data_IF_148972390402
#
_entry.id   IF_148972390402
#
_cell.length_a   1.000
_cell.length_b   1.000
_cell.length_c   1.000
_cell.angle_alpha   90.00
_cell.angle_beta   90.00
_cell.angle_gamma   90.00
#
_symmetry.space_group_name_H-M   'P 1'
#
loop_
_entity.id
_entity.type
_entity.pdbx_description
1 polymer ?
#
# COMPACT_ATOMS: atom_id res chain seq x y z
N UNK A 1 -24.83 4.35 -26.02
CA UNK A 1 -23.88 5.25 -24.94
C UNK A 1 -23.95 6.31 -24.78
N UNK A 2 -24.04 7.26 -24.95
CA UNK A 2 -24.12 8.34 -24.60
C UNK A 2 -25.61 9.04 -23.85
N UNK A 3 -26.57 8.49 -25.02
CA UNK A 3 -28.32 8.18 -24.12
C UNK A 3 -28.42 7.31 -22.58
N UNK A 4 -27.72 6.17 -22.90
CA UNK A 4 -27.56 4.82 -21.80
C UNK A 4 -27.14 5.85 -20.40
N UNK A 5 -25.87 6.64 -20.82
CA UNK A 5 -25.27 7.30 -19.72
C UNK A 5 -25.83 8.21 -18.87
N UNK A 6 -26.37 9.28 -19.83
CA UNK A 6 -27.40 10.08 -19.42
C UNK A 6 -28.84 9.85 -18.50
N UNK A 7 -29.32 8.86 -19.33
CA UNK A 7 -30.33 8.19 -18.64
C UNK A 7 -29.71 7.39 -17.55
N UNK A 8 -29.23 6.72 -17.45
CA UNK A 8 -28.47 6.12 -15.93
C UNK A 8 -28.00 6.78 -14.92
N UNK A 9 -27.72 8.24 -15.24
CA UNK A 9 -27.51 9.32 -14.46
C UNK A 9 -28.84 10.03 -13.80
N UNK A 10 -29.79 10.20 -14.32
CA UNK A 10 -31.21 10.73 -14.17
C UNK A 10 -31.66 9.61 -13.68
N UNK A 11 -31.99 8.79 -13.68
CA UNK A 11 -32.68 7.48 -13.08
C UNK A 11 -31.42 7.23 -11.68
N UNK A 12 -30.24 7.26 -11.22
CA UNK A 12 -29.67 7.24 -10.17
C UNK A 12 -29.81 8.84 -9.33
N UNK A 13 -29.91 9.81 -9.79
CA UNK A 13 -30.18 11.10 -9.52
C UNK A 13 -31.69 11.04 -9.04
N UNK A 14 -32.42 10.57 -9.60
CA UNK A 14 -33.96 10.35 -8.97
C UNK A 14 -34.06 9.55 -7.85
N UNK A 15 -33.50 8.21 -8.00
CA UNK A 15 -33.01 7.44 -6.31
C UNK A 15 -32.89 7.78 -5.56
N UNK A 16 -31.56 8.93 -5.90
CA UNK A 16 -30.87 9.12 -4.67
C UNK A 16 -31.52 10.56 -4.08
N UNK A 17 -32.43 11.17 -4.53
CA UNK A 17 -33.32 12.16 -4.56
C UNK A 17 -34.55 11.73 -3.89
N UNK A 18 -34.95 10.98 -3.93
CA UNK A 18 -35.85 10.29 -3.34
C UNK A 18 -36.00 9.49 -1.99
N UNK A 19 -34.75 9.13 -1.76
CA UNK A 19 -34.18 8.53 -0.90
C UNK A 19 -33.91 9.44 0.11
N UNK A 20 -33.29 10.31 0.27
CA UNK A 20 -32.78 11.70 0.71
C UNK A 20 -33.83 12.19 0.84
N UNK A 21 -34.83 12.85 0.53
CA UNK A 21 -36.13 13.41 0.85
C UNK A 21 -37.07 12.47 1.48
N UNK A 22 -36.90 11.10 1.51
CA UNK A 22 -37.40 10.08 2.29
C UNK A 22 -37.37 9.80 4.03
N UNK A 23 -37.49 9.51 4.16
CA UNK A 23 -37.47 8.75 5.65
C UNK A 23 -35.92 8.90 6.76
N UNK A 24 -34.88 8.88 5.57
CA UNK A 24 -33.37 8.81 5.38
C UNK A 24 -32.94 10.11 6.24
N UNK A 25 -32.92 10.93 6.56
CA UNK A 25 -32.44 12.35 7.21
C UNK A 25 -31.37 12.40 8.05
N UNK A 26 -30.53 13.23 7.93
CA UNK A 26 -29.24 13.56 8.84
C UNK A 26 -28.38 13.72 8.31
N UNK A 27 -27.00 13.65 8.99
CA UNK A 27 -25.51 14.36 8.39
C UNK A 27 -25.17 12.73 7.45
N UNK A 28 -25.76 11.81 7.99
CA UNK A 28 -25.13 10.72 7.09
C UNK A 28 -25.38 10.52 5.84
N UNK A 29 -27.14 10.85 5.50
CA UNK A 29 -27.42 10.97 4.43
C UNK A 29 -27.10 12.51 3.59
N UNK A 30 -27.13 13.35 4.44
CA UNK A 30 -26.28 14.58 3.64
C UNK A 30 -24.90 14.41 2.69
N UNK A 31 -24.08 13.60 3.50
CA UNK A 31 -22.90 12.64 3.11
C UNK A 31 -23.09 12.39 1.64
N UNK A 32 -24.19 11.45 1.97
CA UNK A 32 -24.17 10.70 0.83
C UNK A 32 -24.98 11.32 -0.31
N UNK A 33 -25.70 12.38 -0.45
CA UNK A 33 -26.09 12.97 -1.52
C UNK A 33 -24.77 13.80 -1.62
N UNK A 34 -23.72 14.33 -1.26
CA UNK A 34 -22.72 14.64 -1.74
C UNK A 34 -21.97 13.95 -2.65
N UNK A 35 -21.81 12.76 -2.23
CA UNK A 35 -20.93 11.88 -2.72
C UNK A 35 -22.19 11.33 -4.61
N UNK A 36 -23.24 11.04 -4.24
CA UNK A 36 -24.43 10.61 -5.25
C UNK A 36 -24.30 12.01 -6.12
N UNK A 37 -24.14 13.24 -5.70
CA UNK A 37 -24.24 14.13 -6.87
C UNK A 37 -22.79 14.31 -7.72
N UNK A 38 -21.92 13.85 -6.92
CA UNK A 38 -20.74 14.08 -7.88
C UNK A 38 -20.52 13.18 -8.78
N UNK A 39 -20.94 11.35 -8.72
CA UNK A 39 -21.34 10.54 -9.31
C UNK A 39 -22.16 10.80 -10.69
N UNK A 40 -23.42 11.21 -10.57
CA UNK A 40 -24.26 11.89 -11.24
C UNK A 40 -23.49 12.98 -12.51
N UNK A 41 -22.82 14.09 -11.64
CA UNK A 41 -21.95 15.14 -12.34
C UNK A 41 -20.66 14.18 -13.15
N UNK A 42 -20.13 13.28 -13.06
CA UNK A 42 -19.62 12.26 -13.36
C UNK A 42 -19.92 11.48 -14.93
N UNK A 43 -21.07 10.88 -14.47
CA UNK A 43 -21.61 10.24 -15.45
C UNK A 43 -22.51 11.26 -16.62
N UNK A 44 -22.83 12.57 -16.18
CA UNK A 44 -23.20 13.36 -16.99
C UNK A 44 -22.31 14.14 -17.76
N UNK A 45 -20.72 13.86 -17.53
CA UNK A 45 -19.77 14.40 -18.20
C UNK A 45 -19.29 13.73 -19.24
N UNK A 46 -19.32 12.05 -19.14
CA UNK A 46 -19.21 11.32 -19.46
C UNK A 46 -19.96 10.60 -20.55
N UNK A 47 -21.18 11.10 -20.63
CA UNK A 47 -22.09 11.39 -21.69
C UNK A 47 -22.03 12.39 -22.65
N UNK A 48 -21.89 13.74 -22.34
CA UNK A 48 -21.65 14.87 -22.98
C UNK A 48 -20.04 14.40 -23.94
N UNK A 49 -19.13 13.79 -23.49
CA UNK A 49 -18.24 13.11 -24.68
C UNK A 49 -18.51 11.99 -25.19
N UNK A 50 -18.84 11.45 -25.15
CA UNK A 50 -19.79 10.41 -25.77
C UNK A 50 -19.88 10.91 -26.92
N UNK A 51 -21.27 12.21 -26.74
CA UNK A 51 -21.90 12.51 -27.79
C UNK A 51 -21.14 13.43 -28.40
N UNK A 52 -19.86 13.70 -28.00
CA UNK A 52 -18.87 14.81 -28.93
C UNK A 52 -17.85 13.73 -29.69
N UNK A 53 -17.94 12.86 -28.67
CA UNK A 53 -17.14 12.05 -30.14
C UNK A 53 -18.10 11.28 -31.18
N UNK A 54 -18.93 11.19 -30.75
CA UNK A 54 -20.37 10.86 -32.47
C UNK A 54 -19.94 11.64 -33.41
N UNK A 55 -20.26 12.92 -32.24
CA UNK A 55 -20.24 14.14 -33.71
C UNK A 55 -19.10 14.50 -34.39
N UNK A 56 -17.88 13.68 -33.89
CA UNK A 56 -16.44 14.59 -34.16
C UNK A 56 -16.04 13.01 -35.17
N UNK A 57 -16.71 11.71 -34.95
CA UNK A 57 -16.62 11.18 -35.88
C UNK A 57 -17.40 11.47 -37.60
N UNK A 58 -18.55 11.67 -37.31
CA UNK A 58 -19.54 11.87 -38.31
C UNK A 58 -18.63 13.21 -39.06
N UNK A 59 -18.27 14.53 -38.39
CA UNK A 59 -17.58 15.05 -39.21
C UNK A 59 -16.51 14.74 -40.06
N UNK A 60 -15.39 13.52 -39.51
CA UNK A 60 -14.36 13.20 -40.26
C UNK A 60 -14.76 12.38 -41.83
N UNK A 61 -16.43 11.58 -41.22
CA UNK A 61 -16.41 10.53 -42.41
C UNK A 61 -17.28 11.59 -43.10
N UNK A 62 -17.75 12.72 -43.02
CA UNK A 62 -18.08 13.78 -43.43
C UNK A 62 -17.01 14.34 -45.15
N UNK A 63 -15.83 14.63 -44.29
CA UNK A 63 -14.48 15.18 -44.60
C UNK A 63 -14.20 14.30 -45.70
N UNK A 64 -14.25 13.16 -45.31
CA UNK A 64 -14.03 12.16 -46.27
C UNK A 64 -14.76 11.66 -47.95
N UNK A 65 -15.41 11.70 -47.35
CA UNK A 65 -16.49 12.00 -48.42
C UNK A 65 -16.53 12.71 -49.43
N UNK A 66 -16.23 14.42 -49.10
CA UNK A 66 -15.77 15.54 -49.64
C UNK A 66 -14.70 15.36 -50.19
N UNK A 67 -13.99 14.70 -49.98
CA UNK A 67 -11.94 14.55 -50.50
C UNK A 67 -12.56 13.06 -51.24
N UNK A 68 -13.64 11.89 -51.41
CA UNK A 68 -13.51 11.14 -52.58
C UNK A 68 -14.04 11.83 -53.36
N UNK A 69 -15.66 12.47 -53.18
CA UNK A 69 -15.91 13.24 -54.39
C UNK A 69 -15.32 14.52 -55.02
N UNK A 70 -13.71 14.57 -54.29
CA UNK A 70 -13.14 15.69 -55.15
C UNK A 70 -11.77 15.17 -55.65
N UNK A 71 -11.17 13.68 -55.40
CA UNK A 71 -10.42 13.18 -55.73
C UNK A 71 -10.82 13.03 -57.64
N UNK A 72 -9.98 12.69 -58.35
CA UNK A 72 -9.61 12.73 -59.86
C UNK A 72 -9.95 11.52 -60.11
N UNK A 73 -10.86 10.70 -60.85
CA UNK A 73 -11.12 8.85 -61.32
C UNK A 73 -9.91 8.86 -62.36
N UNK A 74 -9.47 7.49 -61.51
CA UNK A 74 -8.37 6.80 -62.43
C UNK A 74 -8.21 6.74 -63.46
N UNK A 75 -9.71 6.48 -64.14
CA UNK A 75 -10.08 6.25 -65.38
C UNK A 75 -10.04 7.86 -66.32
N UNK A 76 -10.06 8.85 -65.66
CA UNK A 76 -10.09 9.81 -66.59
C UNK A 76 -8.38 10.58 -66.70
N UNK A 77 -7.76 10.01 -65.57
CA UNK A 77 -5.71 9.97 -65.63
C UNK A 77 -5.27 8.62 -66.88
N UNK A 78 -6.24 7.60 -67.27
CA UNK A 78 -5.74 6.56 -67.74
C UNK A 78 -5.82 7.50 -68.98
N UNK A 79 -7.50 8.27 -69.53
CA UNK A 79 -7.59 8.29 -70.54
C UNK A 79 -6.56 9.66 -70.97
N UNK A 80 -5.95 10.39 -70.22
CA UNK A 80 -4.83 11.61 -70.64
C UNK A 80 -3.51 10.80 -70.59
N UNK A 81 -3.35 9.99 -70.28
CA UNK A 81 -2.15 9.09 -70.52
C UNK A 81 -2.14 8.42 -71.87
N UNK A 82 -3.18 8.02 -72.31
CA UNK A 82 -3.37 7.05 -73.81
C UNK A 82 -3.97 8.11 -74.73
N UNK A 83 -3.92 9.13 -74.09
CA UNK A 83 -4.22 10.45 -75.38
C UNK A 83 -2.68 10.87 -75.76
N UNK A 84 -1.77 11.28 -74.94
CA UNK A 84 -0.39 11.42 -74.87
C UNK A 84 0.17 10.80 -75.90
N UNK A 85 -0.22 9.03 -75.37
CA UNK A 85 0.56 8.20 -76.24
C UNK A 85 0.04 8.22 -77.78
N UNK A 86 -1.07 8.40 -78.09
CA UNK A 86 -1.54 8.57 -79.14
C UNK A 86 -1.03 10.03 -79.89
N UNK A 87 -0.92 11.31 -79.48
CA UNK A 87 -0.66 12.27 -80.31
C UNK A 87 0.73 11.77 -80.56
N UNK A 88 1.72 11.30 -79.50
CA UNK A 88 3.01 11.13 -79.65
C UNK A 88 3.49 9.69 -80.75
N UNK A 89 2.30 9.54 -80.94
CA UNK A 89 2.50 8.23 -82.22
C UNK A 89 2.24 9.05 -83.48
N UNK A 90 1.27 9.87 -83.65
CA UNK A 90 1.60 10.44 -84.91
C UNK A 90 2.50 11.40 -84.75
N UNK A 91 3.32 12.49 -84.26
CA UNK A 91 3.75 13.88 -84.02
C UNK A 91 4.98 13.68 -85.04
N UNK A 92 5.07 12.61 -86.07
CA UNK A 92 6.37 12.73 -87.30
C UNK A 92 6.97 14.19 -87.47
N UNK A 93 6.19 15.19 -88.01
CA UNK A 93 6.68 16.53 -88.00
C UNK A 93 6.64 17.80 -86.78
N UNK A 94 6.67 16.60 -85.42
CA UNK A 94 6.18 18.11 -84.56
C UNK A 94 4.33 18.98 -84.51
N UNK A 95 3.89 18.97 -85.22
CA UNK A 95 2.93 19.95 -85.46
C UNK A 95 1.88 19.10 -84.64
N UNK A 96 1.93 18.40 -83.32
CA UNK A 96 1.09 17.74 -82.36
C UNK A 96 1.42 18.14 -80.97
N UNK A 97 2.93 19.05 -81.20
CA UNK A 97 3.52 19.49 -79.84
C UNK A 97 2.60 20.50 -79.06
N UNK A 98 1.86 21.36 -79.55
CA UNK A 98 0.61 22.04 -79.12
C UNK A 98 -0.49 21.39 -78.16
N UNK A 99 -1.03 20.36 -78.62
CA UNK A 99 -1.99 19.56 -78.03
C UNK A 99 -1.25 18.98 -77.23
N UNK A 100 -0.37 17.94 -77.74
CA UNK A 100 0.37 17.40 -76.06
C UNK A 100 0.44 18.30 -74.93
N UNK A 101 1.42 19.38 -74.92
CA UNK A 101 1.33 20.39 -73.67
C UNK A 101 0.14 21.03 -73.22
N UNK A 102 -1.46 21.10 -73.98
CA UNK A 102 -2.38 20.90 -73.49
C UNK A 102 -2.86 19.86 -72.65
N UNK A 103 -2.80 18.39 -73.44
CA UNK A 103 -2.68 17.27 -72.66
C UNK A 103 -1.85 17.49 -71.20
N UNK A 104 -0.89 17.51 -71.54
CA UNK A 104 0.52 17.57 -70.16
C UNK A 104 -0.19 18.44 -69.11
N UNK A 105 -0.60 20.10 -69.75
CA UNK A 105 -1.35 20.87 -68.09
C UNK A 105 -2.32 20.33 -67.80
N UNK A 106 -3.27 19.56 -68.85
CA UNK A 106 -4.39 19.27 -67.95
C UNK A 106 -4.20 17.59 -66.83
N UNK A 107 -2.97 17.06 -67.37
CA UNK A 107 -2.40 16.07 -66.04
C UNK A 107 -1.96 17.22 -65.19
N UNK A 108 -1.23 18.01 -65.54
CA UNK A 108 -0.86 18.62 -64.21
C UNK A 108 -1.82 19.59 -63.19
N UNK A 109 -3.32 19.65 -63.81
CA UNK A 109 -4.27 19.97 -63.37
C UNK A 109 -4.78 19.21 -62.23
N UNK A 110 -4.71 18.19 -62.95
CA UNK A 110 -5.73 16.64 -62.41
C UNK A 110 -4.56 16.48 -61.22
N UNK A 111 -3.13 16.58 -61.18
CA UNK A 111 -2.35 16.00 -60.01
C UNK A 111 -2.51 17.45 -58.83
N UNK A 112 -2.76 18.38 -59.33
CA UNK A 112 -3.39 19.70 -58.21
C UNK A 112 -4.56 19.64 -57.44
N UNK A 113 -5.57 19.04 -58.38
CA UNK A 113 -7.29 18.64 -57.99
C UNK A 113 -6.57 17.81 -56.72
N UNK A 114 -6.42 16.76 -56.70
CA UNK A 114 -5.90 15.18 -56.10
C UNK A 114 -4.88 15.87 -54.69
N UNK A 115 -4.22 16.84 -54.68
CA UNK A 115 -3.21 16.82 -53.94
C UNK A 115 -3.85 18.23 -52.87
N UNK A 116 -4.78 19.16 -53.70
CA UNK A 116 -5.84 20.19 -52.91
C UNK A 116 -6.82 19.48 -52.18
N UNK A 117 -7.24 17.84 -52.75
CA UNK A 117 -8.20 17.54 -52.06
C UNK A 117 -7.81 16.71 -50.55
N UNK A 118 -6.73 16.40 -51.32
CA UNK A 118 -5.84 15.54 -49.52
C UNK A 118 -5.50 16.14 -48.68
N UNK A 119 -5.53 17.49 -49.08
CA UNK A 119 -4.65 18.59 -47.97
C UNK A 119 -6.18 19.14 -47.48
N UNK A 120 -7.42 19.35 -48.16
CA UNK A 120 -8.86 19.74 -47.24
C UNK A 120 -8.91 18.29 -46.10
N UNK A 121 -8.94 17.34 -46.79
CA UNK A 121 -9.23 16.16 -45.88
C UNK A 121 -8.42 16.03 -44.65
N UNK A 122 -7.16 15.78 -44.66
CA UNK A 122 -6.45 16.47 -43.40
C UNK A 122 -6.49 17.38 -42.75
N UNK A 123 -6.88 18.69 -43.00
CA UNK A 123 -6.94 19.67 -42.45
C UNK A 123 -8.53 19.60 -41.40
N UNK A 124 -9.43 19.22 -42.23
CA UNK A 124 -10.97 19.36 -41.26
C UNK A 124 -10.60 18.10 -40.70
N UNK A 125 -10.07 16.52 -41.18
CA UNK A 125 -9.88 15.49 -40.42
C UNK A 125 -8.80 15.93 -38.79
N UNK A 126 -8.22 17.13 -39.20
CA UNK A 126 -7.10 16.96 -37.92
C UNK A 126 -7.97 18.16 -37.05
N UNK A 127 -8.67 19.33 -37.71
CA UNK A 127 -9.54 19.91 -37.11
C UNK A 127 -10.58 19.24 -36.03
N UNK A 128 -11.14 18.09 -36.74
CA UNK A 128 -12.18 17.27 -36.06
C UNK A 128 -11.44 16.57 -34.66
N UNK A 129 -10.20 16.08 -35.23
CA UNK A 129 -9.87 15.64 -33.79
C UNK A 129 -8.73 16.11 -32.77
N UNK A 130 -8.76 17.18 -33.30
CA UNK A 130 -8.45 18.45 -31.88
C UNK A 130 -9.55 18.70 -31.38
N UNK A 131 -10.99 18.47 -31.42
CA UNK A 131 -11.95 18.86 -30.16
C UNK A 131 -12.36 17.51 -29.79
N UNK A 132 -11.63 16.97 -29.74
CA UNK A 132 -11.88 15.59 -28.98
C UNK A 132 -10.24 15.58 -27.39
N UNK A 133 -10.95 16.13 -26.53
CA UNK A 133 -10.69 16.45 -25.02
C UNK A 133 -9.77 15.53 -24.75
N UNK A 134 -8.22 15.47 -24.23
CA UNK A 134 -8.06 14.31 -23.78
C UNK A 134 -8.79 13.91 -22.41
N UNK A 135 -9.36 12.99 -22.39
CA UNK A 135 -9.86 12.52 -20.77
C UNK A 135 -9.30 12.99 -19.43
N UNK A 136 -8.24 13.30 -19.23
CA UNK A 136 -7.41 13.93 -18.15
C UNK A 136 -8.26 15.09 -18.19
N UNK A 137 -8.40 16.04 -19.05
CA UNK A 137 -8.95 17.33 -18.83
C UNK A 137 -10.39 17.46 -18.54
N UNK A 138 -10.95 16.55 -18.84
CA UNK A 138 -12.57 16.29 -18.93
C UNK A 138 -12.58 15.97 -17.30
N UNK A 139 -12.24 14.99 -16.85
CA UNK A 139 -11.50 14.75 -15.13
C UNK A 139 -10.90 15.42 -14.53
N UNK A 140 -10.24 16.82 -14.88
CA UNK A 140 -9.70 18.13 -13.93
C UNK A 140 -10.99 18.84 -13.96
N UNK A 141 -11.93 18.74 -15.05
CA UNK A 141 -12.92 19.67 -15.05
C UNK A 141 -14.02 19.29 -13.99
N UNK A 142 -13.99 17.81 -13.79
CA UNK A 142 -15.22 17.25 -12.52
C UNK A 142 -14.61 17.39 -11.14
N UNK A 143 -13.26 18.30 -11.21
CA UNK A 143 -12.72 18.12 -9.76
C UNK A 143 -11.96 16.76 -9.29
N UNK A 144 -11.51 16.44 -10.55
CA UNK A 144 -9.99 15.05 -10.36
C UNK A 144 -8.92 16.06 -10.45
N UNK A 145 -8.27 16.21 -9.72
CA UNK A 145 -6.96 16.75 -9.60
C UNK A 145 -6.03 15.95 -9.83
N UNK A 146 -4.86 15.97 -10.83
CA UNK A 146 -3.90 14.80 -10.61
C UNK A 146 -2.30 15.57 -10.57
N UNK A 147 -1.93 15.47 -8.78
CA UNK A 147 -0.78 15.82 -9.00
C UNK A 147 0.46 14.93 -8.26
N UNK A 148 1.67 14.87 -8.68
CA UNK A 148 2.64 13.75 -8.40
C UNK A 148 2.06 12.68 -8.50
N UNK A 149 0.81 11.78 -9.30
CA UNK A 149 0.62 10.61 -9.31
C UNK A 149 -0.61 9.99 -7.77
N UNK A 150 -0.80 11.34 -7.66
CA UNK A 150 -2.25 11.35 -6.43
C UNK A 150 -3.28 12.15 -7.04
N UNK A 151 -4.12 11.10 -6.87
CA UNK A 151 -5.56 11.82 -7.24
C UNK A 151 -6.25 12.31 -5.99
N UNK A 152 -6.72 13.86 -6.47
CA UNK A 152 -7.55 14.51 -5.59
C UNK A 152 -8.85 14.58 -6.13
N UNK A 153 -10.27 13.93 -5.32
CA UNK A 153 -11.61 14.11 -5.58
C UNK A 153 -11.51 15.72 -5.11
N UNK A 154 -12.93 16.75 -5.78
CA UNK A 154 -13.06 17.96 -5.71
C UNK A 154 -13.50 18.18 -3.79
N UNK A 155 -14.71 18.63 -3.80
CA UNK A 155 -15.12 18.99 -2.09
C UNK A 155 -15.58 17.84 -1.33
N UNK A 156 -14.82 16.72 -1.75
CA UNK A 156 -15.00 16.00 -1.07
C UNK A 156 -13.42 15.58 -0.61
N UNK A 157 -13.28 16.40 0.41
CA UNK A 157 -11.68 16.51 1.17
C UNK A 157 -11.52 15.16 1.76
N UNK A 158 -10.54 14.17 0.62
CA UNK A 158 -9.93 12.93 0.89
C UNK A 158 -8.77 13.47 0.12
N UNK A 159 -8.74 14.34 1.31
CA UNK A 159 -6.89 14.92 1.23
C UNK A 159 -5.96 13.61 0.96
N UNK A 160 -5.59 13.13 -0.12
CA UNK A 160 -4.58 12.22 -0.35
C UNK A 160 -3.25 12.89 0.28
N UNK A 161 -2.78 13.79 0.69
CA UNK A 161 -2.16 14.66 1.24
C UNK A 161 -1.67 13.64 2.75
N UNK A 162 -2.22 13.30 3.37
CA UNK A 162 -1.87 12.23 4.89
C UNK A 162 -2.76 11.34 4.21
N UNK A 163 -2.37 10.25 4.19
CA UNK A 163 -2.94 9.39 4.17
C UNK A 163 -4.23 8.11 4.96
N UNK A 164 -4.87 9.16 5.65
CA UNK A 164 -5.92 9.10 6.86
C UNK A 164 -7.29 8.43 5.84
N UNK A 165 -8.18 7.74 6.48
CA UNK A 165 -9.23 6.85 5.70
C UNK A 165 -10.17 7.19 6.56
N UNK A 166 -11.03 8.63 6.48
CA UNK A 166 -12.39 8.68 7.12
C UNK A 166 -11.41 10.13 7.66
N UNK A 167 -13.14 10.66 8.79
CA UNK A 167 -13.82 12.26 8.59
C UNK A 167 -12.77 12.28 9.71
N UNK A 168 -12.73 13.98 9.78
CA UNK A 168 -12.26 14.48 11.14
C UNK A 168 -10.73 14.20 11.85
N UNK A 169 -10.19 13.12 10.87
CA UNK A 169 -8.48 13.03 11.69
C UNK A 169 -7.29 14.07 11.13
N UNK A 170 -6.28 14.43 12.07
CA UNK A 170 -5.57 15.34 11.83
C UNK A 170 -3.84 14.60 12.30
N UNK A 171 -2.80 14.86 11.14
CA UNK A 171 -2.00 13.68 10.97
C UNK A 171 -1.91 12.93 9.83
N UNK A 172 -1.26 11.32 9.62
CA UNK A 172 -1.21 10.75 9.48
C UNK A 172 -1.79 9.24 9.10
N UNK A 173 -1.74 8.70 8.03
CA UNK A 173 -1.78 7.14 8.33
C UNK A 173 -3.30 6.92 9.26
N UNK A 174 -4.09 7.39 9.44
CA UNK A 174 -5.26 7.39 10.58
C UNK A 174 -6.15 6.39 9.77
N UNK A 175 -6.88 5.76 10.17
CA UNK A 175 -7.98 4.84 9.82
C UNK A 175 -9.24 5.33 10.83
N UNK A 176 -10.50 5.25 10.37
CA UNK A 176 -11.29 5.94 11.20
C UNK A 176 -11.49 7.44 11.09
N UNK A 177 -12.42 7.81 12.29
CA UNK A 177 -13.07 9.03 12.79
C UNK A 177 -12.43 9.84 13.80
N UNK A 178 -11.77 10.94 13.93
CA UNK A 178 -11.57 11.64 15.33
C UNK A 178 -9.62 11.50 15.67
N UNK A 179 -9.31 11.02 14.81
CA UNK A 179 -8.10 10.91 15.47
C UNK A 179 -6.66 11.78 15.41
N UNK A 180 -6.39 12.32 15.61
CA UNK A 180 -5.10 13.12 16.16
C UNK A 180 -3.86 12.48 16.33
N UNK A 181 -2.86 12.98 15.66
CA UNK A 181 -1.15 11.81 15.15
C UNK A 181 -1.36 11.34 14.66
N UNK A 182 -0.51 9.93 14.59
CA UNK A 182 -0.09 9.02 13.46
C UNK A 182 -0.28 7.78 13.61
N UNK A 183 -0.79 7.15 12.30
CA UNK A 183 -1.14 5.46 12.65
C UNK A 183 -2.00 4.73 13.52
N UNK A 184 -3.10 5.77 14.07
CA UNK A 184 -4.25 5.28 14.20
C UNK A 184 -5.36 4.84 13.73
N UNK A 185 -5.55 3.44 14.10
CA UNK A 185 -6.99 2.60 13.77
C UNK A 185 -7.90 2.68 14.87
N UNK A 186 -9.44 3.17 14.76
CA UNK A 186 -10.68 3.58 14.64
C UNK A 186 -10.71 4.43 15.43
N UNK A 187 -11.55 5.25 16.45
CA UNK A 187 -11.83 6.73 16.11
C UNK A 187 -11.82 7.49 17.70
N UNK A 188 -11.38 9.01 17.75
CA UNK A 188 -11.23 9.69 18.80
C UNK A 188 -9.42 9.29 19.38
N UNK A 189 -8.99 8.62 19.15
CA UNK A 189 -7.53 8.12 19.63
C UNK A 189 -6.92 9.53 19.80
N UNK A 190 -5.97 9.81 20.36
CA UNK A 190 -4.64 11.08 20.36
C UNK A 190 -3.48 10.43 21.35
N UNK A 191 -2.94 10.59 19.77
CA UNK A 191 -1.29 10.13 19.71
C UNK A 191 -1.21 9.38 18.90
N UNK A 192 -0.07 8.13 18.63
CA UNK A 192 0.57 7.79 17.80
C UNK A 192 0.44 6.37 17.68
N UNK A 193 0.48 5.15 16.78
CA UNK A 193 0.26 3.82 16.55
C UNK A 193 -1.33 3.28 17.61
N UNK A 194 -2.58 3.82 17.89
CA UNK A 194 -3.51 3.15 18.82
C UNK A 194 -4.46 2.34 18.01
N UNK A 195 -4.90 1.33 18.38
CA UNK A 195 -5.83 0.49 17.90
C UNK A 195 -7.30 0.46 18.78
N UNK A 196 -7.91 1.51 18.68
CA UNK A 196 -9.46 0.95 19.35
C UNK A 196 -10.38 2.46 19.48
N UNK A 197 -10.72 2.96 20.24
CA UNK A 197 -11.55 3.70 20.79
C UNK A 197 -11.27 4.81 22.30
N UNK A 198 -10.81 6.63 21.87
CA UNK A 198 -10.64 6.83 22.65
C UNK A 198 -9.20 7.13 23.51
N UNK A 199 -8.15 6.67 23.07
CA UNK A 199 -7.05 6.04 23.81
C UNK A 199 -6.21 7.63 23.57
N UNK A 200 -5.43 7.58 24.63
CA UNK A 200 -5.01 9.12 24.87
C UNK A 200 -3.21 8.98 25.29
N UNK A 201 -2.20 8.86 24.23
CA UNK A 201 -0.95 8.13 24.47
C UNK A 201 -0.33 7.68 22.90
N UNK A 202 0.05 6.24 22.89
CA UNK A 202 0.80 6.29 22.25
C UNK A 202 0.93 4.08 22.32
N UNK A 203 0.79 3.71 21.52
CA UNK A 203 1.15 2.24 21.08
C UNK A 203 -0.07 1.52 22.15
N UNK A 204 -1.42 2.21 22.37
CA UNK A 204 -2.50 1.42 22.65
C UNK A 204 -3.08 0.53 22.25
N UNK A 205 -3.91 -0.83 22.66
CA UNK A 205 -4.94 -1.18 22.10
C UNK A 205 -6.19 -1.71 23.47
N UNK A 206 -6.76 -0.99 22.45
CA UNK A 206 -8.26 -0.56 23.99
C UNK A 206 -9.30 0.00 23.58
N UNK A 207 -9.80 0.84 25.13
CA UNK A 207 -10.69 2.02 24.71
C UNK A 207 -10.76 2.53 25.80
N UNK A 208 -10.37 3.52 25.70
CA UNK A 208 -10.33 5.22 26.82
C UNK A 208 -8.89 5.17 27.46
N UNK A 209 -8.30 4.35 27.14
CA UNK A 209 -6.76 4.32 27.62
C UNK A 209 -5.90 6.09 27.82
N UNK A 210 -5.41 5.84 28.60
CA UNK A 210 -4.59 7.07 29.12
C UNK A 210 -2.88 6.79 29.58
N UNK A 211 -2.15 7.11 29.12
CA UNK A 211 -0.54 6.48 28.90
C UNK A 211 -0.07 5.75 27.46
N UNK A 212 1.19 5.28 27.90
CA UNK A 212 1.55 4.51 26.46
C UNK A 212 1.47 2.99 26.64
N UNK A 213 1.45 2.64 25.59
CA UNK A 213 1.56 0.91 25.71
C UNK A 213 0.67 0.23 26.61
N UNK A 214 -0.10 0.17 26.46
CA UNK A 214 -1.65 -0.04 27.06
C UNK A 214 -2.42 -1.15 26.73
N UNK A 215 -2.36 -1.75 27.26
CA UNK A 215 -4.08 -2.87 26.38
C UNK A 215 -5.14 -2.76 27.65
N UNK A 216 -6.02 -3.00 26.73
CA UNK A 216 -7.73 -2.96 28.26
C UNK A 216 -8.15 -2.38 28.21
N UNK A 217 -9.54 -1.88 28.96
CA UNK A 217 -9.87 -0.74 29.12
C UNK A 217 -9.59 0.77 29.89
N UNK A 218 -10.21 1.35 30.02
CA UNK A 218 -9.71 2.89 30.06
C UNK A 218 -10.68 2.87 32.14
N UNK A 219 -9.55 3.47 32.33
CA UNK A 219 -9.55 4.15 33.36
C UNK A 219 -9.17 2.46 34.67
N UNK A 220 -9.35 1.91 34.57
CA UNK A 220 -8.42 0.30 35.02
C UNK A 220 -6.94 0.38 35.59
N UNK A 221 -6.48 1.04 34.33
CA UNK A 221 -4.53 1.32 34.45
C UNK A 221 -4.31 2.82 34.97
N UNK A 222 -3.25 2.77 35.52
CA UNK A 222 -2.38 4.35 35.35
C UNK A 222 -1.39 4.07 35.11
N UNK A 223 -0.27 4.78 34.61
CA UNK A 223 0.94 4.90 34.12
C UNK A 223 1.69 4.27 33.12
N UNK A 224 2.33 3.09 32.53
CA UNK A 224 2.56 3.18 31.38
C UNK A 224 2.54 1.57 31.02
N UNK A 225 2.65 0.92 30.43
CA UNK A 225 3.25 -0.76 29.80
C UNK A 225 2.12 -1.49 30.59
N UNK A 226 0.85 -1.06 30.85
CA UNK A 226 0.47 -2.42 32.03
C UNK A 226 -0.56 -2.94 31.24
N UNK A 227 -0.88 -4.47 31.21
CA UNK A 227 -1.55 -5.19 30.55
C UNK A 227 -2.75 -6.11 31.22
N UNK A 228 -4.07 -5.84 31.45
CA UNK A 228 -4.76 -6.27 32.41
C UNK A 228 -5.82 -4.81 32.99
N UNK A 229 -5.71 -5.42 34.12
CA UNK A 229 -7.58 -4.34 34.89
C UNK A 229 -6.89 -3.97 36.46
N UNK A 230 -6.60 -2.47 36.66
CA UNK A 230 -6.08 -2.06 38.08
C UNK A 230 -4.76 -1.98 38.52
N UNK A 231 -4.57 -1.97 37.76
CA UNK A 231 -2.70 -1.95 37.87
C UNK A 231 -2.23 0.10 37.40
N UNK A 232 -1.59 -0.11 38.75
CA UNK A 232 -0.65 1.35 38.87
C UNK A 232 0.51 0.99 38.46
N UNK A 233 1.66 2.06 37.67
CA UNK A 233 2.66 1.98 37.75
C UNK A 233 3.14 1.82 36.42
N UNK A 234 4.47 1.02 35.88
CA UNK A 234 5.21 0.46 34.90
C UNK A 234 5.13 -1.02 34.67
N UNK A 235 4.98 -1.43 33.47
CA UNK A 235 5.28 -2.88 32.57
C UNK A 235 4.15 -4.29 33.28
N UNK A 236 3.41 -3.77 34.11
CA UNK A 236 2.61 -4.57 34.81
C UNK A 236 1.43 -5.37 34.33
N UNK A 237 1.87 -6.99 34.89
CA UNK A 237 0.94 -7.77 33.41
C UNK A 237 -0.11 -7.98 34.94
N UNK A 238 -1.48 -8.48 34.27
CA UNK A 238 -2.51 -8.87 35.52
C UNK A 238 -3.47 -7.74 36.44
N UNK A 239 -3.87 -8.15 37.28
CA UNK A 239 -4.68 -7.35 38.29
C UNK A 239 -4.42 -6.46 39.49
N UNK A 240 -4.56 -5.71 40.01
CA UNK A 240 -4.22 -4.98 40.83
C UNK A 240 -2.89 -4.73 41.40
N UNK A 241 -1.51 -4.83 40.39
CA UNK A 241 -0.49 -4.59 40.30
C UNK A 241 0.21 -3.42 40.95
N UNK A 242 0.78 -2.79 41.75
CA UNK A 242 1.59 -1.45 41.91
C UNK A 242 2.60 -1.37 41.68
N UNK A 243 3.34 -0.57 41.14
CA UNK A 243 4.97 -0.17 40.71
C UNK A 243 5.67 -0.48 39.66
N UNK A 244 6.67 -1.78 39.63
CA UNK A 244 7.44 -1.63 38.00
C UNK A 244 7.24 -3.43 37.94
N UNK A 245 6.88 -3.74 36.70
CA UNK A 245 7.40 -5.20 36.13
C UNK A 245 6.54 -6.35 36.86
N UNK A 246 5.79 -6.19 37.39
CA UNK A 246 5.37 -7.42 38.38
C UNK A 246 4.24 -7.80 37.28
N UNK A 247 4.66 -9.21 37.41
CA UNK A 247 3.03 -10.19 36.74
C UNK A 247 2.22 -11.54 38.16
N UNK A 248 1.30 -10.80 37.82
CA UNK A 248 -0.08 -11.32 38.20
C UNK A 248 -0.77 -10.68 38.91
N UNK A 249 -1.18 -11.03 40.53
CA UNK A 249 -2.41 -10.57 41.13
C UNK A 249 -2.29 -9.92 42.61
N UNK A 250 -2.27 -8.39 42.57
CA UNK A 250 -2.07 -7.82 44.08
C UNK A 250 -1.08 -7.61 44.39
N UNK A 251 0.48 -7.62 43.61
CA UNK A 251 1.99 -7.26 43.67
C UNK A 251 2.06 -6.07 43.89
N UNK A 252 3.20 -5.39 44.73
CA UNK A 252 3.46 -3.68 44.84
C UNK A 252 5.15 -4.11 45.14
N UNK A 253 5.70 -3.23 44.09
CA UNK A 253 6.89 -2.95 44.41
C UNK A 253 7.44 -3.47 42.78
N UNK A 254 8.78 -4.08 42.77
CA UNK A 254 9.60 -4.24 41.24
C UNK A 254 9.85 -6.00 41.41
N UNK A 255 9.09 -6.48 39.38
CA UNK A 255 9.20 -7.64 39.33
C UNK A 255 9.19 -8.69 40.26
N UNK A 256 8.07 -8.28 40.95
CA UNK A 256 7.04 -9.62 41.51
C UNK A 256 6.09 -10.03 41.01
N UNK A 257 6.40 -11.39 40.92
CA UNK A 257 5.64 -12.61 40.33
C UNK A 257 4.50 -13.55 41.16
N UNK A 258 3.28 -13.64 41.04
CA UNK A 258 2.37 -14.40 41.78
C UNK A 258 1.42 -13.57 42.22
N UNK A 259 0.72 -13.75 43.45
CA UNK A 259 -0.26 -13.10 44.27
C UNK A 259 0.15 -12.42 45.39
N UNK A 260 -0.29 -11.16 45.40
CA UNK A 260 0.07 -9.84 46.83
C UNK A 260 1.74 -10.35 47.55
N UNK A 261 2.30 -10.37 46.23
CA UNK A 261 4.12 -10.03 47.18
C UNK A 261 4.01 -8.45 47.02
N UNK A 262 5.03 -8.40 48.50
CA UNK A 262 5.20 -6.75 48.36
C UNK A 262 7.08 -6.53 48.72
N UNK A 263 7.33 -5.51 47.81
CA UNK A 263 9.03 -5.75 47.83
C UNK A 263 9.31 -5.43 46.64
N UNK A 264 10.71 -6.81 46.19
CA UNK A 264 11.43 -6.83 44.91
C UNK A 264 11.96 -8.21 44.64
N UNK A 265 11.46 -8.75 43.64
CA UNK A 265 11.92 -9.86 42.72
C UNK A 265 11.37 -11.06 43.49
N UNK A 266 10.39 -11.04 44.36
CA UNK A 266 9.47 -12.20 44.80
C UNK A 266 8.89 -12.83 44.26
N UNK A 267 8.71 -14.21 44.07
CA UNK A 267 8.18 -15.23 43.60
C UNK A 267 7.43 -16.19 44.43
N UNK A 268 5.69 -16.17 44.39
CA UNK A 268 4.81 -17.05 44.60
C UNK A 268 3.83 -16.11 45.20
N UNK A 269 3.25 -16.79 46.81
CA UNK A 269 2.11 -15.74 47.39
C UNK A 269 2.47 -15.71 48.74
N UNK A 270 2.13 -13.96 48.64
CA UNK A 270 2.24 -13.20 50.00
C UNK A 270 3.52 -13.03 50.73
N UNK A 271 4.65 -12.99 49.78
CA UNK A 271 6.05 -12.21 50.11
C UNK A 271 6.43 -10.98 50.51
N UNK A 272 7.33 -10.81 51.09
CA UNK A 272 7.66 -9.24 51.40
C UNK A 272 9.10 -9.45 51.37
N UNK A 273 9.51 -8.45 51.00
CA UNK A 273 10.86 -8.00 51.06
C UNK A 273 11.96 -8.45 49.69
N UNK A 274 12.57 -8.87 49.69
CA UNK A 274 13.69 -8.69 48.58
C UNK A 274 13.91 -10.65 47.85
N UNK A 275 13.88 -11.00 46.47
CA UNK A 275 14.63 -11.86 46.18
C UNK A 275 13.57 -13.61 47.41
N UNK A 276 12.59 -13.42 47.58
CA UNK A 276 11.74 -14.15 48.12
C UNK A 276 11.34 -15.15 47.14
N UNK A 277 11.23 -16.50 47.30
CA UNK A 277 10.52 -17.51 46.52
C UNK A 277 9.67 -18.54 47.28
N UNK A 278 8.37 -18.44 47.25
CA UNK A 278 7.74 -19.56 47.94
C UNK A 278 6.19 -18.59 48.33
N UNK A 279 5.80 -19.45 49.45
CA UNK A 279 4.60 -18.71 50.02
C UNK A 279 5.40 -18.29 51.74
N UNK A 280 4.80 -16.83 51.94
CA UNK A 280 4.81 -15.66 53.09
C UNK A 280 6.23 -15.87 53.33
N UNK A 281 6.99 -15.24 52.75
CA UNK A 281 8.37 -15.22 53.27
C UNK A 281 8.41 -13.73 53.67
N UNK A 282 9.31 -13.16 54.57
CA UNK A 282 10.00 -12.28 55.19
C UNK A 282 10.72 -11.95 55.48
N UNK A 283 12.04 -10.79 54.65
CA UNK A 283 13.22 -10.65 54.87
C UNK A 283 13.60 -9.08 54.84
N UNK A 284 12.36 -7.99 55.12
CA UNK A 284 12.62 -7.03 55.28
C UNK A 284 13.47 -6.11 55.99
N UNK A 285 14.87 -6.07 55.90
CA UNK A 285 15.93 -4.65 56.36
C UNK A 285 15.95 -4.36 58.08
N UNK A 286 17.03 -5.06 58.35
CA UNK A 286 17.70 -4.84 59.49
C UNK A 286 19.08 -5.51 59.53
N UNK A 287 19.94 -4.66 59.83
CA UNK A 287 21.25 -5.03 60.08
C UNK A 287 21.41 -4.99 61.48
N UNK A 288 21.22 -6.37 62.53
CA UNK A 288 21.29 -6.56 63.73
C UNK A 288 21.15 -7.70 64.04
N UNK A 289 22.30 -8.40 64.32
CA UNK A 289 22.05 -10.37 64.91
C UNK A 289 21.05 -10.04 66.11
N UNK A 290 20.37 -11.41 65.14
CA UNK A 290 19.73 -12.19 66.53
C UNK A 290 19.44 -14.10 65.70
N UNK A 291 19.71 -15.08 66.53
CA UNK A 291 19.49 -16.61 65.80
C UNK A 291 18.26 -16.41 66.29
N UNK A 292 17.02 -16.15 65.63
CA UNK A 292 15.55 -16.99 65.66
C UNK A 292 15.31 -17.00 64.09
N UNK A 293 15.29 -17.80 63.29
CA UNK A 293 14.04 -18.02 62.16
C UNK A 293 14.45 -19.72 61.56
N UNK A 294 15.01 -20.41 63.41
CA UNK A 294 14.79 -21.72 62.81
C UNK A 294 13.81 -22.45 63.85
N UNK A 295 12.60 -21.98 62.63
CA UNK A 295 11.47 -23.04 63.22
C UNK A 295 10.21 -23.21 62.23
N UNK A 296 10.53 -22.19 60.87
CA UNK A 296 9.27 -22.86 60.43
C UNK A 296 9.57 -23.13 58.77
N UNK A 297 10.68 -23.36 58.34
CA UNK A 297 11.47 -23.51 57.35
C UNK A 297 11.75 -25.32 56.98
N UNK A 298 10.52 -25.89 57.56
CA UNK A 298 10.66 -27.34 57.42
C UNK A 298 9.12 -28.05 56.50
N UNK A 299 9.07 -27.34 55.74
CA UNK A 299 7.75 -27.43 55.00
C UNK A 299 8.25 -28.09 53.50
N UNK A 300 8.79 -29.25 53.04
CA UNK A 300 9.07 -29.83 51.98
C UNK A 300 8.61 -28.37 50.31
N UNK A 301 9.43 -28.33 49.63
CA UNK A 301 9.09 -27.97 48.53
C UNK A 301 9.55 -29.27 47.94
N UNK A 302 8.85 -30.27 47.85
CA UNK A 302 8.57 -31.64 46.55
C UNK A 302 7.97 -31.00 45.26
N UNK A 303 9.02 -30.36 44.40
CA UNK A 303 9.10 -30.43 42.91
C UNK A 303 9.47 -30.18 41.65
N UNK A 304 10.41 -31.56 41.60
CA UNK A 304 10.72 -31.72 40.22
C UNK A 304 12.27 -31.08 40.63
N UNK A 305 13.38 -31.93 40.68
CA UNK A 305 14.63 -31.83 39.84
C UNK A 305 15.57 -32.73 40.91
N UNK A 306 15.77 -33.95 40.81
CA UNK A 306 16.83 -34.95 41.04
C UNK A 306 18.25 -34.31 40.39
N UNK A 307 19.00 -33.69 41.26
CA UNK A 307 20.48 -33.34 41.02
C UNK A 307 21.66 -33.71 41.86
N UNK A 308 22.61 -34.72 41.33
CA UNK A 308 23.41 -35.57 42.66
C UNK A 308 24.46 -35.55 43.12
N UNK A 309 24.32 -33.88 43.83
CA UNK A 309 25.02 -33.05 44.87
C UNK A 309 25.32 -33.40 45.94
N UNK A 310 24.30 -33.91 46.28
CA UNK A 310 23.42 -34.18 48.12
C UNK A 310 23.92 -35.52 48.61
N UNK A 311 23.95 -36.24 47.83
CA UNK A 311 23.97 -37.90 48.41
C UNK A 311 25.91 -37.98 48.99
N UNK A 312 26.43 -37.31 48.45
CA UNK A 312 27.94 -37.27 48.92
C UNK A 312 28.00 -37.42 50.33
N UNK A 313 27.36 -36.10 50.76
CA UNK A 313 27.33 -35.19 52.51
C UNK A 313 27.02 -36.42 53.28
N UNK A 314 26.30 -37.61 52.74
CA UNK A 314 25.52 -38.26 53.89
C UNK A 314 26.08 -39.84 53.96
N UNK A 315 26.98 -40.02 52.70
CA UNK A 315 27.21 -41.41 52.72
C UNK A 315 28.59 -41.55 52.88
N UNK A 316 29.53 -40.01 53.14
CA UNK A 316 30.89 -40.29 53.82
C UNK A 316 30.91 -40.74 55.10
N UNK A 317 29.86 -40.25 56.31
CA UNK A 317 29.78 -40.54 57.80
C UNK A 317 29.62 -41.90 57.92
N UNK A 318 29.49 -42.82 57.05
CA UNK A 318 28.88 -44.30 57.65
C UNK A 318 30.24 -45.29 57.21
N UNK A 319 31.06 -44.68 56.46
CA UNK A 319 32.16 -45.86 55.86
C UNK A 319 33.47 -45.84 56.40
N UNK A 320 33.62 -45.12 57.90
CA UNK A 320 34.55 -45.56 58.86
C UNK A 320 34.67 -46.48 60.02
N UNK A 321 33.69 -47.73 59.22
CA UNK A 321 33.64 -48.98 59.96
C UNK A 321 33.80 -49.97 58.43
N UNK A 322 35.04 -50.93 59.13
CA UNK A 322 35.59 -52.28 58.26
C UNK A 322 36.17 -51.73 57.04
N UNK A 323 37.39 -52.21 57.05
CA UNK A 323 38.41 -52.33 56.43
C UNK A 323 38.96 -53.01 55.01
N UNK A 324 39.53 -52.67 54.11
CA UNK A 324 40.18 -53.39 53.17
C UNK A 324 40.11 -53.14 51.58
N UNK A 325 41.62 -52.96 51.39
CA UNK A 325 41.99 -52.29 50.45
C UNK A 325 41.87 -53.00 49.02
N UNK A 326 41.94 -53.07 47.64
CA UNK A 326 42.17 -53.44 46.45
C UNK A 326 41.94 -52.40 45.46
N UNK A 327 43.60 -52.32 44.74
CA UNK A 327 43.79 -51.37 43.77
C UNK A 327 43.25 -51.93 42.51
N UNK A 328 42.68 -51.42 41.11
CA UNK A 328 43.33 -51.72 40.08
C UNK A 328 41.46 -52.27 39.10
N UNK A 329 40.75 -50.99 39.04
CA UNK A 329 39.86 -50.92 37.32
C UNK A 329 38.84 -49.97 37.47
N UNK A 330 39.20 -49.44 36.91
CA UNK A 330 39.85 -48.63 35.53
C UNK A 330 39.24 -47.67 34.80
N UNK A 331 40.12 -46.43 34.46
CA UNK A 331 39.81 -45.57 33.52
C UNK A 331 39.31 -44.30 34.01
N UNK A 332 39.99 -43.12 34.58
CA UNK A 332 39.40 -41.76 34.70
C UNK A 332 39.83 -41.27 32.97
N UNK A 333 38.77 -41.38 32.01
CA UNK A 333 39.07 -41.05 31.11
C UNK A 333 37.50 -39.98 30.89
N UNK A 334 37.58 -38.77 31.84
CA UNK A 334 36.21 -38.26 31.50
C UNK A 334 36.42 -37.15 33.14
N UNK A 335 36.89 -35.40 32.79
CA UNK A 335 36.83 -34.50 33.80
C UNK A 335 38.03 -34.37 34.31
N UNK A 336 38.78 -33.42 33.62
CA UNK A 336 39.47 -32.24 33.99
C UNK A 336 40.47 -31.32 32.91
N UNK A 337 40.13 -29.85 33.19
CA UNK A 337 40.17 -29.36 32.04
C UNK A 337 41.16 -28.49 32.05
N UNK A 338 41.75 -27.80 30.88
CA UNK A 338 42.29 -26.51 30.36
C UNK A 338 41.76 -26.12 28.93
N UNK A 339 41.77 -24.87 29.42
CA UNK A 339 42.81 -23.51 29.23
C UNK A 339 42.39 -22.57 28.34
N UNK A 340 42.41 -21.26 28.53
CA UNK A 340 42.35 -19.89 27.80
C UNK A 340 42.99 -20.51 26.38
N UNK A 341 42.23 -19.82 25.06
CA UNK A 341 42.97 -18.37 24.47
C UNK A 341 42.65 -17.84 23.06
N UNK A 342 42.10 -17.06 22.87
CA UNK A 342 42.28 -16.03 21.23
C UNK A 342 41.42 -16.43 20.39
N UNK A 343 40.57 -14.99 20.24
CA UNK A 343 40.04 -15.42 19.12
C UNK A 343 40.38 -15.67 17.24
N UNK A 344 39.43 -16.03 16.78
CA UNK A 344 40.15 -15.45 15.33
C UNK A 344 38.91 -14.71 14.29
N UNK A 345 39.33 -13.91 13.59
CA UNK A 345 38.49 -13.03 12.08
C UNK A 345 37.94 -13.87 11.21
N UNK A 346 36.42 -13.43 11.21
CA UNK A 346 36.03 -13.97 9.68
C UNK A 346 36.78 -13.79 8.27
N UNK A 347 36.41 -15.94 7.61
CA UNK A 347 36.94 -15.56 6.60
C UNK A 347 35.94 -16.93 6.18
N UNK A 348 34.58 -16.39 5.75
CA UNK A 348 33.50 -17.33 4.91
C UNK A 348 33.41 -16.79 3.97
N UNK A 349 34.28 -16.88 2.78
CA UNK A 349 33.86 -17.56 1.08
C UNK A 349 33.53 -19.04 0.94
N UNK A 350 32.46 -18.90 0.83
CA UNK A 350 32.51 -19.78 -0.30
C UNK A 350 31.02 -20.46 -0.55
N UNK A 351 30.47 -20.32 -1.39
CA UNK A 351 29.20 -20.53 -2.97
C UNK A 351 27.48 -20.60 -1.90
N UNK A 352 26.90 -20.00 -2.69
CA UNK A 352 25.45 -20.73 -2.76
C UNK A 352 24.16 -19.67 -2.94
N UNK A 353 24.72 -18.33 -3.95
CA UNK A 353 23.50 -17.87 -4.30
C UNK A 353 23.30 -17.38 -5.84
N UNK A 354 23.24 -18.29 -6.55
CA UNK A 354 22.68 -18.05 -7.95
C UNK A 354 21.85 -16.83 -8.14
N UNK A 355 22.26 -15.89 -8.30
CA UNK A 355 21.37 -14.40 -8.67
C UNK A 355 20.76 -14.54 -10.50
N UNK A 356 20.01 -14.83 -10.48
CA UNK A 356 19.16 -14.84 -11.24
C UNK A 356 18.61 -13.66 -12.22
N UNK A 357 19.22 -13.05 -12.49
CA UNK A 357 18.61 -11.61 -13.04
C UNK A 357 18.19 -11.46 -14.40
N UNK A 358 16.84 -11.17 -14.27
CA UNK A 358 15.26 -11.59 -14.94
C UNK A 358 15.71 -10.25 -15.43
N UNK A 359 16.01 -9.74 -16.57
CA UNK A 359 15.94 -8.29 -17.41
C UNK A 359 14.44 -8.66 -17.54
N UNK A 360 13.98 -7.63 -17.00
CA UNK A 360 12.54 -7.14 -17.21
C UNK A 360 12.42 -6.50 -18.56
N UNK A 361 12.18 -7.26 -19.40
CA UNK A 361 11.94 -7.09 -20.88
C UNK A 361 10.16 -6.80 -20.87
N UNK A 362 9.85 -5.20 -20.89
CA UNK A 362 8.51 -4.95 -20.78
C UNK A 362 8.61 -5.24 -22.77
N UNK A 363 7.77 -6.20 -22.63
CA UNK A 363 7.18 -6.51 -24.36
C UNK A 363 6.14 -5.31 -24.07
N UNK A 364 6.26 -4.50 -25.12
CA UNK A 364 5.43 -3.68 -25.95
C UNK A 364 4.87 -4.82 -26.61
N UNK A 365 3.38 -4.62 -26.37
CA UNK A 365 2.39 -5.07 -27.51
C UNK A 365 1.92 -3.78 -28.46
N UNK A 366 2.19 -4.47 -29.72
CA UNK A 366 2.89 -4.02 -31.19
C UNK A 366 1.15 -3.50 -31.29
N UNK A 367 0.61 -2.06 -30.84
CA UNK A 367 -0.24 -1.91 -31.61
C UNK A 367 -0.34 -1.59 -32.96
N UNK A 368 -0.81 -2.29 -34.03
CA UNK A 368 -0.74 -2.42 -35.42
C UNK A 368 -1.09 -0.76 -36.00
N UNK A 369 -0.44 0.25 -36.05
CA UNK A 369 -0.49 1.11 -37.07
C UNK A 369 -0.71 1.17 -38.40
N UNK A 370 -1.44 0.91 -39.14
CA UNK A 370 -1.06 1.06 -40.59
C UNK A 370 -0.67 2.09 -40.98
N UNK A 371 0.69 1.78 -40.99
CA UNK A 371 1.88 2.85 -41.63
C UNK A 371 1.57 2.66 -43.34
N UNK A 372 0.54 3.10 -44.08
CA UNK A 372 1.01 3.28 -45.30
C UNK A 372 2.24 3.76 -45.84
N UNK A 373 3.23 2.87 -46.42
CA UNK A 373 4.50 3.36 -46.81
C UNK A 373 3.95 4.10 -48.35
N UNK A 374 4.32 5.06 -48.53
CA UNK A 374 4.69 5.76 -49.91
C UNK A 374 5.61 5.92 -50.32
N UNK A 375 5.88 4.76 -51.14
CA UNK A 375 6.79 4.37 -51.98
C UNK A 375 7.29 5.72 -52.98
N UNK A 376 8.29 6.25 -52.37
CA UNK A 376 9.00 7.10 -52.86
C UNK A 376 10.56 6.60 -53.61
N UNK A 377 10.02 5.86 -54.71
CA UNK A 377 10.71 5.03 -55.62
C UNK A 377 10.85 5.80 -57.26
N UNK A 378 11.46 6.80 -57.02
CA UNK A 378 11.98 6.97 -58.64
C UNK A 378 12.29 8.80 -58.27
N UNK A 379 13.48 8.80 -58.07
CA UNK A 379 14.24 10.34 -57.67
C UNK A 379 15.40 9.66 -58.33
N UNK A 380 16.00 9.41 -59.65
CA UNK A 380 17.44 9.23 -60.54
C UNK A 380 17.37 8.60 -61.76
N UNK A 381 17.39 9.98 -62.41
CA UNK A 381 17.37 10.21 -63.66
C UNK A 381 18.32 11.15 -63.99
N UNK A 382 19.99 10.89 -64.47
CA UNK A 382 20.74 12.04 -64.53
C UNK A 382 20.67 12.78 -65.65
N UNK A 383 20.75 14.37 -65.89
CA UNK A 383 20.69 15.04 -66.64
C UNK A 383 21.78 14.61 -67.75
N UNK A 384 21.41 14.92 -69.06
CA UNK A 384 21.84 14.86 -70.38
C UNK A 384 21.10 16.19 -71.25
#
# INVERSE_FOLDING_TARGET
>A
MAEDLASSASSFFSVTSDLANGSWQGASAAAMMTVATQYVSWLSAAAAQAEAASSQAAAIAAAFESAVAATVQPAVVAANRALVKALAATNWFGFNVPAIMDTEAAYEAMWAADVAAMFGYHADASMAAAQLAPWQQVLQKLGFNFNNGKIGFGPLSLSLGNSNLGFGNSGNLNVGSGNSGNNNFGLGNFGNNNFGFGNSGSNDFGIGLTGNNQIGFGGFNSGTGNIGFFNSGSNNIGFFNSGTGNFGIGNAGTSNTGLLNSGSVNAGFFNSGNANTGFFMDNGLAPHSAQDAGLLNSGNYMTGGVGAANLSSSLLNSAVSTGGLNASLANAAMLSPAGAVAAPTDASALAGSVQSSAANAVAGRAAGWCVIRVSAEMLSRPVV
#
